data_IF_653190886759
#
_entry.id   IF_653190886759
#
_cell.length_a   1.000
_cell.length_b   1.000
_cell.length_c   1.000
_cell.angle_alpha   90.00
_cell.angle_beta   90.00
_cell.angle_gamma   90.00
#
_symmetry.space_group_name_H-M   'P 1'
#
loop_
_entity.id
_entity.type
_entity.pdbx_description
1 polymer ?
#
# COMPACT_ATOMS: atom_id res chain seq x y z
N UNK A 1 -3.60 -9.68 15.80
CA UNK A 1 -3.80 -10.94 14.55
C UNK A 1 -3.98 -9.90 13.04
N UNK A 2 -3.13 -10.69 12.72
CA UNK A 2 -2.94 -10.13 11.09
C UNK A 2 -3.91 -10.08 10.15
N UNK A 3 -4.95 -9.10 10.18
CA UNK A 3 -5.88 -9.59 8.67
C UNK A 3 -5.58 -10.11 7.89
N UNK A 4 -4.24 -9.67 7.34
CA UNK A 4 -3.78 -10.41 6.35
C UNK A 4 -2.31 -11.90 6.58
N UNK A 5 -2.65 -12.79 6.82
CA UNK A 5 -1.43 -14.10 7.05
C UNK A 5 -0.79 -14.01 5.98
N UNK A 6 -0.76 -13.56 4.60
CA UNK A 6 0.06 -13.78 3.15
C UNK A 6 -0.15 -12.97 2.47
N UNK A 7 0.72 -12.25 2.02
CA UNK A 7 0.97 -10.91 0.95
C UNK A 7 0.08 -11.07 -0.22
N UNK A 8 -0.13 -12.99 -0.84
CA UNK A 8 -0.75 -13.03 -1.68
C UNK A 8 -2.21 -12.93 -1.64
N UNK A 9 -2.58 -12.35 -0.02
CA UNK A 9 -4.28 -12.87 0.12
C UNK A 9 -4.54 -11.23 -0.41
N UNK A 10 -3.51 -10.42 0.03
CA UNK A 10 -4.43 -9.11 -0.61
C UNK A 10 -4.97 -9.17 -2.12
N UNK A 11 -5.70 -8.02 -1.88
CA UNK A 11 -6.64 -7.55 -2.50
C UNK A 11 -6.12 -7.01 -3.69
N UNK A 12 -6.18 -6.73 -4.97
CA UNK A 12 -5.36 -6.98 -6.12
C UNK A 12 -4.84 -5.23 -6.04
N UNK A 13 -5.81 -4.52 -5.97
CA UNK A 13 -5.16 -2.82 -5.24
C UNK A 13 -5.83 -2.87 -3.77
N UNK A 14 -4.95 -1.99 -3.66
CA UNK A 14 -5.10 -1.23 -1.90
C UNK A 14 -5.43 0.33 -1.99
N UNK A 15 -6.05 0.67 -0.22
CA UNK A 15 -5.69 1.95 -0.68
C UNK A 15 -4.99 2.72 0.05
N UNK A 16 -4.68 4.24 0.51
CA UNK A 16 -3.97 4.56 1.26
C UNK A 16 -3.82 3.61 2.50
N UNK A 17 -5.20 4.17 2.69
CA UNK A 17 -5.56 3.52 4.71
C UNK A 17 -4.88 1.95 4.86
N UNK A 18 -5.39 1.32 4.14
CA UNK A 18 -5.17 -0.31 3.69
C UNK A 18 -3.38 -0.44 4.14
N UNK A 19 -2.41 0.34 3.65
CA UNK A 19 -1.17 0.47 3.96
C UNK A 19 -1.09 0.37 5.90
N UNK A 20 -1.76 1.00 6.21
CA UNK A 20 -0.96 1.44 7.77
C UNK A 20 -1.19 0.23 8.84
N UNK A 21 -1.93 -0.38 8.61
CA UNK A 21 -1.78 -1.61 9.43
C UNK A 21 -1.18 -2.83 8.68
N UNK A 22 -1.24 -3.02 7.30
CA UNK A 22 0.06 -3.64 6.87
C UNK A 22 1.65 -3.44 7.37
N UNK A 23 1.64 -2.09 6.87
CA UNK A 23 3.10 -1.71 7.13
C UNK A 23 3.40 -1.44 8.92
N UNK A 24 2.61 -1.18 9.50
CA UNK A 24 2.26 -0.91 10.77
C UNK A 24 3.15 0.86 10.84
N UNK A 25 2.52 1.58 10.15
CA UNK A 25 2.76 3.09 10.02
C UNK A 25 1.29 4.21 9.90
N UNK A 26 1.94 5.13 10.51
CA UNK A 26 0.69 5.91 10.35
C UNK A 26 -0.11 6.77 9.05
N UNK A 27 -0.85 7.24 8.56
CA UNK A 27 -1.65 8.07 7.59
C UNK A 27 -0.36 8.94 7.24
N UNK A 28 0.43 10.05 7.93
CA UNK A 28 1.56 10.91 7.26
C UNK A 28 2.17 10.29 6.46
N UNK A 29 3.15 8.99 7.13
CA UNK A 29 4.02 8.36 6.64
C UNK A 29 3.39 7.58 5.10
N UNK A 30 2.62 6.79 5.67
CA UNK A 30 1.77 5.85 4.48
C UNK A 30 1.50 7.27 2.80
N UNK A 31 0.72 8.44 2.97
CA UNK A 31 0.89 9.52 2.11
C UNK A 31 1.90 9.41 1.61
N UNK A 32 3.30 9.89 2.75
CA UNK A 32 4.42 9.74 2.06
C UNK A 32 5.30 9.16 1.07
N UNK A 33 4.99 7.88 1.56
CA UNK A 33 5.63 6.87 0.44
C UNK A 33 5.01 6.93 -0.84
N UNK A 34 3.68 7.11 -0.84
CA UNK A 34 3.03 7.13 -2.36
C UNK A 34 3.60 8.64 -3.01
N UNK A 35 3.69 9.54 -2.12
CA UNK A 35 4.03 10.91 -2.64
C UNK A 35 5.53 10.82 -3.23
N UNK A 36 6.22 10.16 -2.14
CA UNK A 36 7.74 10.04 -2.55
C UNK A 36 8.02 9.43 -3.89
N UNK A 37 7.47 8.41 -4.20
CA UNK A 37 7.50 7.54 -5.26
C UNK A 37 7.91 5.89 -4.99
N UNK A 38 7.94 6.22 -3.46
CA UNK A 38 8.81 4.66 -2.71
C UNK A 38 7.61 3.88 -2.91
N UNK A 39 6.37 3.54 -3.41
CA UNK A 39 5.67 3.06 -3.22
C UNK A 39 5.03 3.26 -4.52
N UNK A 40 4.98 2.38 -5.61
CA UNK A 40 3.87 3.40 -6.68
C UNK A 40 2.47 3.07 -6.51
N UNK A 41 1.90 3.99 -7.34
CA UNK A 41 0.16 4.31 -7.24
C UNK A 41 -0.24 4.59 -8.65
N UNK A 42 -1.58 4.58 -8.20
CA UNK A 42 -1.97 4.47 -9.69
C UNK A 42 -3.51 5.54 -8.94
N UNK A 43 -3.71 6.90 -10.02
CA UNK A 43 -4.41 7.50 -9.83
C UNK A 43 -6.04 7.84 -10.50
N UNK A 44 -6.97 6.98 -10.12
CA UNK A 44 -8.19 6.61 -10.69
C UNK A 44 -9.46 7.59 -10.19
N UNK A 45 -9.44 8.51 -10.73
CA UNK A 45 -10.46 10.13 -10.25
C UNK A 45 -9.75 10.67 -9.19
N UNK A 46 -10.45 10.39 -8.25
CA UNK A 46 -9.70 11.42 -6.94
C UNK A 46 -9.63 10.41 -6.12
N UNK A 47 -9.27 8.75 -6.37
CA UNK A 47 -9.00 7.77 -5.55
C UNK A 47 -7.46 7.66 -6.21
N UNK A 48 -6.73 7.38 -5.12
CA UNK A 48 -5.32 6.20 -5.36
C UNK A 48 -5.31 5.02 -4.74
N UNK A 49 -5.07 4.18 -5.56
CA UNK A 49 -4.76 3.03 -5.79
C UNK A 49 -3.79 2.52 -5.72
N UNK A 50 -2.70 1.48 -4.34
CA UNK A 50 -1.96 0.91 -4.56
C UNK A 50 -1.97 -0.48 -5.31
N UNK A 51 -1.00 -0.70 -6.44
CA UNK A 51 -1.68 -2.30 -6.79
C UNK A 51 -0.58 -3.19 -5.88
N UNK A 52 -1.39 -4.41 -5.48
CA UNK A 52 -0.59 -5.20 -4.71
C UNK A 52 0.95 -5.54 -4.94
N UNK A 53 0.85 -5.68 -6.70
CA UNK A 53 2.19 -5.73 -6.64
C UNK A 53 3.31 -4.68 -6.81
N UNK A 54 2.86 -3.56 -6.31
CA UNK A 54 4.09 -2.46 -6.21
C UNK A 54 3.83 -2.61 -4.57
N UNK A 55 3.55 -2.87 -3.85
CA UNK A 55 3.51 -2.93 -2.15
C UNK A 55 4.29 -4.13 -2.08
N UNK A 56 4.22 -4.84 -2.57
CA UNK A 56 5.44 -6.51 -3.04
C UNK A 56 6.77 -6.14 -3.22
N UNK A 57 6.49 -5.34 -4.07
CA UNK A 57 8.08 -5.00 -4.74
C UNK A 57 8.92 -3.84 -3.66
N UNK A 58 8.25 -3.09 -2.94
CA UNK A 58 8.16 -2.51 -1.77
C UNK A 58 8.79 -2.93 -1.03
N UNK A 59 8.73 -4.47 -0.61
CA UNK A 59 8.70 -4.98 0.46
C UNK A 59 10.25 -5.82 0.27
N UNK A 60 10.27 -5.88 -0.83
CA UNK A 60 11.44 -6.62 -1.40
C UNK A 60 12.72 -6.15 -1.44
N UNK A 61 12.53 -4.65 -1.20
CA UNK A 61 13.69 -3.97 -1.00
C UNK A 61 14.92 -3.92 0.16
#
# INVERSE_FOLDING_TARGET
MDKYRNLHDLPMTLRVEELMPILGIGRNTAYELIRSGQIRSIRIGRQIRIPRDALLEFLRK
#
